data_IF_767721466338
#
_entry.id   IF_767721466338
#
_cell.length_a   1.000
_cell.length_b   1.000
_cell.length_c   1.000
_cell.angle_alpha   90.00
_cell.angle_beta   90.00
_cell.angle_gamma   90.00
#
_symmetry.space_group_name_H-M   'P 1'
#
loop_
_entity.id
_entity.type
_entity.pdbx_description
1 polymer ?
#
# COMPACT_ATOMS: atom_id res chain seq x y z
N UNK A 1 28.33 -40.30 -1.37
CA UNK A 1 28.78 -38.71 -2.07
C UNK A 1 27.81 -38.25 -1.99
N UNK A 2 26.48 -38.84 -2.60
CA UNK A 2 25.28 -37.85 -2.97
C UNK A 2 24.55 -37.02 -1.76
N UNK A 3 24.89 -37.49 -0.17
CA UNK A 3 24.44 -37.32 1.03
C UNK A 3 25.05 -35.88 0.99
N UNK A 4 26.53 -36.04 0.60
CA UNK A 4 26.94 -34.37 0.96
C UNK A 4 27.00 -33.45 0.17
N UNK A 5 26.94 -33.75 -1.12
CA UNK A 5 26.20 -32.62 -2.16
C UNK A 5 25.01 -32.16 -1.50
N UNK A 6 24.30 -33.01 -1.66
CA UNK A 6 22.86 -32.19 -0.94
C UNK A 6 22.93 -31.72 0.41
N UNK A 7 23.98 -31.84 1.50
CA UNK A 7 23.83 -31.00 2.46
C UNK A 7 25.16 -29.78 2.09
N UNK A 8 25.40 -30.29 1.15
CA UNK A 8 26.26 -28.41 1.16
C UNK A 8 24.96 -27.61 0.18
N UNK A 9 24.54 -28.14 -0.73
CA UNK A 9 23.63 -27.32 -1.60
C UNK A 9 23.10 -26.80 -0.44
N UNK A 10 22.26 -27.55 0.57
CA UNK A 10 21.36 -26.79 1.81
C UNK A 10 22.10 -25.69 2.58
N UNK A 11 23.57 -25.87 3.10
CA UNK A 11 24.04 -24.97 3.73
C UNK A 11 24.09 -23.31 2.59
N UNK A 12 25.00 -23.87 1.57
CA UNK A 12 24.70 -22.47 0.79
C UNK A 12 23.64 -21.67 0.33
N UNK A 13 22.38 -22.48 0.10
CA UNK A 13 20.94 -21.98 0.42
C UNK A 13 20.74 -21.22 1.75
N UNK A 14 20.83 -21.49 2.79
CA UNK A 14 21.12 -21.28 4.04
C UNK A 14 21.46 -19.71 4.24
N UNK A 15 23.04 -19.87 3.74
CA UNK A 15 23.76 -18.50 3.39
C UNK A 15 23.25 -17.50 3.07
N UNK A 16 22.46 -17.24 1.60
CA UNK A 16 21.91 -17.26 0.85
C UNK A 16 20.72 -16.18 1.30
N UNK A 17 20.02 -16.96 2.23
CA UNK A 17 18.74 -16.26 3.09
C UNK A 17 19.73 -15.26 3.79
N UNK A 18 20.96 -15.90 4.56
CA UNK A 18 21.34 -14.58 5.99
C UNK A 18 21.80 -13.75 5.01
N UNK A 19 22.39 -13.77 3.85
CA UNK A 19 22.79 -12.30 2.83
C UNK A 19 21.90 -11.63 2.47
N UNK A 20 20.40 -11.64 2.72
CA UNK A 20 19.16 -11.32 2.41
C UNK A 20 18.85 -11.26 1.25
N UNK A 21 19.20 -12.66 0.48
CA UNK A 21 19.21 -12.38 -0.81
C UNK A 21 17.76 -13.19 -1.54
N UNK A 22 16.73 -12.01 -2.35
CA UNK A 22 15.72 -12.96 -2.52
C UNK A 22 15.57 -13.48 -3.96
N UNK A 23 15.01 -14.51 -4.25
CA UNK A 23 14.93 -15.27 -5.78
C UNK A 23 14.19 -14.60 -6.69
N UNK A 24 14.53 -14.81 -7.79
CA UNK A 24 14.02 -13.72 -9.05
C UNK A 24 12.79 -14.48 -8.76
N UNK A 25 11.65 -13.28 -8.98
CA UNK A 25 10.40 -13.56 -9.13
C UNK A 25 9.87 -12.73 -10.81
N UNK A 26 9.05 -13.80 -10.91
CA UNK A 26 8.16 -13.45 -12.52
C UNK A 26 7.04 -12.47 -11.95
N UNK A 27 7.45 -11.30 -11.97
CA UNK A 27 6.40 -10.33 -11.72
C UNK A 27 5.37 -10.07 -12.89
N UNK A 28 5.54 -10.41 -13.96
CA UNK A 28 5.37 -9.92 -15.04
C UNK A 28 4.25 -10.86 -15.51
N UNK A 29 4.52 -12.12 -14.55
CA UNK A 29 3.57 -13.77 -15.06
C UNK A 29 2.52 -13.28 -14.00
N UNK A 30 2.58 -12.84 -13.16
CA UNK A 30 1.31 -12.93 -12.57
C UNK A 30 0.35 -12.10 -12.25
N UNK A 31 -1.07 -12.71 -12.97
CA UNK A 31 -2.10 -12.31 -13.60
C UNK A 31 -3.16 -11.98 -12.74
N UNK A 32 -3.65 -10.64 -12.78
CA UNK A 32 -4.95 -10.08 -11.56
C UNK A 32 -6.19 -10.32 -12.09
N UNK A 33 -7.08 -10.35 -11.04
CA UNK A 33 -8.48 -10.41 -11.54
C UNK A 33 -9.23 -8.80 -11.63
N UNK A 34 -9.53 -8.04 -13.02
CA UNK A 34 -9.65 -7.10 -12.84
C UNK A 34 -10.76 -6.40 -12.22
N UNK A 35 -10.68 -5.01 -11.97
CA UNK A 35 -11.99 -4.64 -11.19
C UNK A 35 -12.39 -5.15 -9.62
N UNK A 36 -11.16 -5.66 -9.14
CA UNK A 36 -10.99 -6.42 -7.58
C UNK A 36 -10.60 -5.32 -6.57
N UNK A 37 -10.87 -5.83 -4.93
CA UNK A 37 -10.52 -4.86 -3.95
C UNK A 37 -8.69 -5.35 -4.06
N UNK A 38 -7.75 -4.12 -3.75
CA UNK A 38 -6.43 -4.35 -3.83
C UNK A 38 -5.65 -5.66 -2.52
N UNK A 39 -6.85 -5.54 -1.74
CA UNK A 39 -6.10 -6.85 -1.03
C UNK A 39 -6.27 -7.82 -1.32
N UNK A 40 -7.37 -8.48 -2.27
CA UNK A 40 -7.31 -9.23 -3.42
C UNK A 40 -6.33 -9.81 -4.45
N UNK A 41 -5.74 -8.71 -5.21
CA UNK A 41 -4.41 -8.38 -5.54
C UNK A 41 -3.39 -8.50 -5.42
N UNK A 42 -3.15 -8.59 -3.84
CA UNK A 42 -2.07 -8.74 -2.88
C UNK A 42 -2.27 -10.17 -2.41
N UNK A 43 -3.20 -11.24 -2.19
CA UNK A 43 -3.78 -12.56 -1.84
C UNK A 43 -2.78 -13.16 -3.20
N UNK A 44 -2.99 -12.78 -4.33
CA UNK A 44 -2.55 -13.52 -5.99
C UNK A 44 -1.24 -13.19 -5.19
N UNK A 45 -0.47 -12.23 -4.92
CA UNK A 45 1.12 -11.99 -5.33
C UNK A 45 1.10 -12.52 -3.68
N UNK A 46 0.75 -12.70 -3.26
CA UNK A 46 1.28 -13.86 -1.57
C UNK A 46 1.50 -15.31 -1.97
N UNK A 47 0.13 -15.57 -2.24
CA UNK A 47 0.62 -16.72 -2.91
C UNK A 47 1.02 -17.32 -4.00
N UNK A 48 2.14 -16.73 -4.86
CA UNK A 48 3.49 -16.80 -5.66
C UNK A 48 4.73 -16.62 -4.87
N UNK A 49 4.99 -15.60 -3.75
CA UNK A 49 5.89 -15.44 -2.93
C UNK A 49 5.99 -16.46 -2.02
N UNK A 50 4.76 -17.27 -1.47
CA UNK A 50 4.90 -18.46 -0.62
C UNK A 50 5.66 -19.68 -1.34
N UNK A 51 5.25 -19.64 -2.29
CA UNK A 51 5.66 -20.57 -3.51
C UNK A 51 7.02 -20.27 -4.16
N UNK A 52 7.60 -19.36 -4.27
CA UNK A 52 9.16 -18.63 -4.96
C UNK A 52 9.97 -18.74 -3.55
N UNK A 53 9.65 -17.70 -2.34
CA UNK A 53 10.17 -17.26 -1.77
C UNK A 53 10.76 -18.22 -0.20
N UNK A 54 11.35 -19.51 -0.18
CA UNK A 54 10.99 -20.22 0.75
C UNK A 54 11.48 -20.15 2.00
N UNK A 55 12.01 -18.92 2.62
CA UNK A 55 12.05 -18.30 3.69
C UNK A 55 11.41 -16.89 4.02
N UNK A 56 10.07 -17.20 3.23
CA UNK A 56 9.41 -15.71 3.96
C UNK A 56 8.26 -16.52 4.89
N UNK A 57 7.62 -16.15 6.08
CA UNK A 57 6.52 -16.27 6.79
C UNK A 57 5.54 -15.30 6.73
N UNK A 58 4.23 -15.52 6.62
CA UNK A 58 3.60 -14.95 6.57
C UNK A 58 2.48 -15.07 8.44
N UNK A 59 1.82 -14.12 8.47
CA UNK A 59 1.08 -14.50 9.96
C UNK A 59 -0.12 -13.18 10.21
N UNK A 60 -1.17 -13.43 10.62
CA UNK A 60 -2.75 -13.09 10.44
C UNK A 60 -3.03 -12.64 12.09
N UNK A 61 -3.34 -11.52 12.33
CA UNK A 61 -4.52 -10.95 13.54
C UNK A 61 -5.58 -11.79 13.64
N UNK A 62 -5.95 -13.02 13.61
CA UNK A 62 -7.14 -13.89 13.41
C UNK A 62 -7.99 -13.40 12.18
N UNK A 63 -7.44 -12.48 11.11
CA UNK A 63 -8.17 -11.99 10.37
C UNK A 63 -7.78 -13.07 8.90
N UNK A 64 -7.15 -13.55 8.47
CA UNK A 64 -6.66 -14.24 7.35
C UNK A 64 -7.37 -14.18 6.03
N UNK A 65 -8.47 -14.63 6.45
CA UNK A 65 -9.51 -14.93 5.66
C UNK A 65 -10.45 -13.24 5.28
N UNK A 66 -10.01 -12.05 6.04
CA UNK A 66 -10.75 -10.98 5.67
C UNK A 66 -9.08 -9.82 5.22
N UNK A 67 -8.05 -10.06 6.02
CA UNK A 67 -7.26 -9.54 5.45
C UNK A 67 -6.22 -9.65 4.12
N UNK A 68 -6.68 -11.21 3.85
CA UNK A 68 -6.34 -11.84 2.61
C UNK A 68 -4.99 -12.43 2.23
N UNK A 69 -4.06 -12.39 3.82
CA UNK A 69 -2.99 -13.36 4.04
C UNK A 69 -3.45 -15.14 3.82
N UNK A 70 -4.65 -15.19 3.75
CA UNK A 70 -5.09 -16.33 3.10
C UNK A 70 -4.57 -16.90 2.08
N UNK A 71 -4.00 -16.03 1.36
CA UNK A 71 -3.03 -16.23 0.06
C UNK A 71 -1.82 -17.03 -0.01
N UNK A 72 -1.47 -16.31 1.34
CA UNK A 72 0.23 -17.12 1.69
C UNK A 72 -0.21 -18.47 2.10
N UNK A 73 -1.72 -18.71 3.11
CA UNK A 73 -1.63 -20.09 3.68
C UNK A 73 -1.98 -20.97 3.27
N UNK A 74 -2.62 -20.50 1.56
CA UNK A 74 -3.04 -21.80 0.58
C UNK A 74 -2.12 -22.17 0.02
N UNK A 75 -1.04 -21.87 0.05
CA UNK A 75 0.17 -22.63 -0.71
C UNK A 75 1.71 -22.55 0.51
N UNK A 76 1.11 -22.87 1.63
CA UNK A 76 2.10 -23.19 2.91
C UNK A 76 1.12 -23.87 3.62
N UNK A 77 1.62 -24.13 4.94
CA UNK A 77 1.11 -24.91 6.17
C UNK A 77 1.24 -23.68 7.75
N UNK A 78 0.42 -23.76 8.25
CA UNK A 78 0.45 -23.20 9.49
C UNK A 78 1.60 -23.91 10.29
N UNK A 79 2.29 -22.96 10.86
CA UNK A 79 3.37 -22.79 11.94
C UNK A 79 2.81 -23.67 13.28
N UNK A 80 2.57 -24.46 13.83
CA UNK A 80 2.31 -25.39 15.15
C UNK A 80 3.01 -25.86 15.86
N UNK A 81 2.88 -26.36 17.36
CA UNK A 81 2.89 -27.16 18.24
C UNK A 81 3.50 -28.42 17.64
N UNK A 82 5.02 -28.59 17.59
CA UNK A 82 4.81 -30.21 17.03
C UNK A 82 5.39 -30.29 15.61
N UNK A 83 4.86 -28.99 14.47
CA UNK A 83 4.88 -29.35 13.18
C UNK A 83 5.13 -27.47 12.80
N UNK A 84 6.73 -27.50 13.03
CA UNK A 84 7.43 -26.64 12.30
C UNK A 84 7.70 -26.27 10.63
N UNK A 85 6.98 -26.93 9.76
CA UNK A 85 6.98 -26.84 9.04
C UNK A 85 6.45 -26.37 7.82
N UNK A 86 5.49 -25.52 8.47
CA UNK A 86 4.61 -24.06 8.15
C UNK A 86 5.28 -22.86 8.23
N UNK A 87 4.92 -22.44 6.88
CA UNK A 87 5.53 -20.84 7.42
C UNK A 87 4.38 -19.79 7.45
N UNK A 88 3.11 -20.68 8.11
CA UNK A 88 2.30 -19.11 8.23
C UNK A 88 2.06 -19.27 9.75
N UNK A 89 2.23 -17.78 10.42
CA UNK A 89 1.64 -18.07 12.15
C UNK A 89 0.12 -17.51 12.22
N UNK A 90 -0.54 -17.90 12.88
CA UNK A 90 -1.74 -17.49 13.65
C UNK A 90 -1.58 -17.26 14.62
N UNK A 91 -1.67 -15.54 14.81
CA UNK A 91 -1.02 -14.98 16.10
C UNK A 91 -2.06 -14.49 16.86
N UNK A 92 -3.38 -14.48 16.29
CA UNK A 92 -4.58 -14.48 17.02
C UNK A 92 -4.71 -13.23 17.33
N UNK A 93 -5.86 -12.74 18.22
CA UNK A 93 -5.71 -10.98 18.38
C UNK A 93 -4.77 -10.27 18.77
N UNK A 94 -3.78 -10.19 18.55
CA UNK A 94 -2.69 -9.89 19.40
C UNK A 94 -1.30 -9.13 18.58
N UNK A 95 -1.87 -7.96 17.51
CA UNK A 95 -1.42 -6.97 16.45
C UNK A 95 0.02 -6.96 16.86
N UNK A 96 0.12 -6.89 18.35
CA UNK A 96 1.72 -6.17 19.12
C UNK A 96 2.37 -6.80 19.23
N UNK A 97 1.75 -8.32 19.81
CA UNK A 97 2.57 -9.25 19.95
C UNK A 97 2.81 -10.00 18.39
N UNK A 98 2.57 -10.33 17.66
CA UNK A 98 2.46 -10.74 16.15
C UNK A 98 3.38 -9.93 15.50
N UNK A 99 3.48 -8.40 15.65
CA UNK A 99 4.13 -7.63 15.15
C UNK A 99 5.90 -7.75 15.35
N UNK A 100 6.04 -8.03 16.93
CA UNK A 100 7.28 -7.76 17.72
C UNK A 100 7.91 -9.81 17.68
N UNK A 101 7.05 -10.45 17.21
CA UNK A 101 7.39 -11.80 16.93
C UNK A 101 8.18 -11.61 15.24
N UNK A 102 7.06 -10.95 14.71
CA UNK A 102 8.08 -10.35 13.36
C UNK A 102 9.14 -10.00 13.19
N UNK A 103 9.90 -8.73 13.92
CA UNK A 103 10.52 -8.08 14.66
C UNK A 103 12.10 -9.37 15.08
N UNK A 104 11.54 -9.97 15.74
CA UNK A 104 12.73 -11.06 16.68
C UNK A 104 12.81 -11.80 15.43
N UNK A 105 12.03 -12.31 14.39
CA UNK A 105 12.37 -13.38 13.30
C UNK A 105 13.49 -12.37 12.25
N UNK A 106 13.37 -11.42 12.15
CA UNK A 106 13.94 -10.22 11.00
C UNK A 106 15.35 -10.40 11.83
N UNK A 107 15.17 -10.04 12.89
CA UNK A 107 16.47 -9.80 13.91
C UNK A 107 17.66 -10.82 14.29
N UNK A 108 17.03 -12.16 14.15
CA UNK A 108 17.62 -13.56 14.08
C UNK A 108 18.06 -13.54 12.66
N UNK A 109 17.27 -13.53 11.71
CA UNK A 109 17.69 -13.14 9.94
C UNK A 109 17.70 -14.27 9.64
N UNK A 110 17.98 -14.35 8.26
CA UNK A 110 17.43 -15.47 7.31
C UNK A 110 16.10 -16.02 6.93
N UNK A 111 15.14 -15.03 7.24
CA UNK A 111 13.87 -15.26 7.62
C UNK A 111 13.18 -13.49 6.55
N UNK A 112 11.99 -13.51 5.55
CA UNK A 112 11.56 -12.39 5.39
C UNK A 112 9.83 -12.70 5.99
N UNK A 113 9.90 -12.05 6.97
CA UNK A 113 8.36 -11.42 7.71
C UNK A 113 7.29 -10.33 6.90
N UNK A 114 6.37 -11.39 6.75
CA UNK A 114 4.94 -10.36 6.83
C UNK A 114 3.54 -10.38 7.69
N UNK A 115 2.84 -9.44 8.03
CA UNK A 115 1.97 -9.09 9.06
C UNK A 115 1.00 -8.75 8.50
N UNK A 116 -0.27 -9.67 8.70
CA UNK A 116 -1.22 -8.52 8.39
C UNK A 116 -2.65 -8.98 9.24
N UNK A 117 -3.33 -7.43 9.02
CA UNK A 117 -4.53 -7.05 10.04
C UNK A 117 -5.16 -6.01 9.17
N UNK A 118 -6.57 -5.44 9.88
CA UNK A 118 -7.17 -4.07 9.06
C UNK A 118 -5.93 -2.85 9.60
N UNK A 119 -6.47 -2.06 8.58
CA UNK A 119 -5.23 -0.69 9.18
C UNK A 119 -6.34 0.11 10.13
N UNK A 120 -7.04 -0.15 10.66
CA UNK A 120 -7.38 0.54 12.31
C UNK A 120 -6.61 0.07 13.08
N UNK A 121 -6.41 -1.28 12.94
CA UNK A 121 -5.54 -2.10 14.22
C UNK A 121 -4.29 -1.42 14.17
N UNK A 122 -3.41 -1.39 13.22
CA UNK A 122 -2.39 -0.36 13.24
C UNK A 122 -1.84 -0.08 14.41
N UNK A 123 -2.89 0.80 14.98
CA UNK A 123 -2.54 1.69 16.37
C UNK A 123 -2.43 0.98 17.43
N UNK A 124 -2.95 -0.43 16.82
CA UNK A 124 -2.07 -1.20 18.52
C UNK A 124 -0.36 -1.77 18.20
N UNK A 125 -0.12 -1.81 16.81
CA UNK A 125 1.18 -1.92 16.36
C UNK A 125 2.61 -1.09 16.34
N UNK A 126 2.12 0.22 16.39
CA UNK A 126 2.51 1.48 16.43
C UNK A 126 3.98 1.73 17.19
N UNK A 127 3.73 0.98 18.78
CA UNK A 127 5.53 0.90 19.26
C UNK A 127 6.40 -0.28 18.12
N UNK A 128 5.79 -1.71 17.86
CA UNK A 128 6.70 -2.25 17.11
C UNK A 128 6.90 -1.20 15.77
N UNK A 129 5.88 -1.29 15.07
CA UNK A 129 6.24 -0.50 13.74
C UNK A 129 7.78 0.40 13.56
N UNK A 130 7.59 1.81 15.20
CA UNK A 130 8.31 2.61 15.33
C UNK A 130 9.91 1.91 15.47
N UNK A 131 9.90 1.19 16.20
CA UNK A 131 10.86 -0.07 16.72
C UNK A 131 11.38 -0.83 15.08
N UNK A 132 10.67 -1.31 14.16
CA UNK A 132 11.16 -1.82 12.84
C UNK A 132 11.79 -0.80 12.10
N UNK A 133 10.95 1.02 12.10
CA UNK A 133 12.05 1.30 11.47
C UNK A 133 13.43 2.49 12.01
N UNK A 134 12.75 2.21 13.19
CA UNK A 134 14.42 2.37 13.72
C UNK A 134 15.61 1.34 13.73
N UNK A 135 15.08 0.02 13.71
CA UNK A 135 16.23 -0.90 13.69
C UNK A 135 16.02 -1.38 12.09
N UNK A 136 15.69 -0.17 11.73
CA UNK A 136 15.47 -0.74 10.23
C UNK A 136 15.93 -2.18 9.41
N UNK A 137 14.65 -2.42 9.71
CA UNK A 137 13.86 -4.13 9.81
C UNK A 137 13.11 -3.94 8.66
N UNK A 138 13.33 -4.76 7.76
CA UNK A 138 12.32 -4.67 6.48
C UNK A 138 11.22 -5.77 6.17
N UNK A 139 10.36 -5.50 7.64
CA UNK A 139 9.03 -6.17 8.17
C UNK A 139 8.21 -5.77 6.72
N UNK A 140 7.30 -6.76 6.29
CA UNK A 140 6.07 -6.54 5.50
C UNK A 140 4.75 -5.96 6.09
N UNK A 141 4.28 -5.04 6.90
CA UNK A 141 2.83 -5.05 7.19
C UNK A 141 2.00 -4.63 6.48
N UNK A 142 0.99 -5.71 6.57
CA UNK A 142 -0.18 -5.50 5.46
C UNK A 142 -1.29 -5.14 5.86
N UNK A 143 -1.51 -4.10 5.44
CA UNK A 143 -2.88 -3.52 6.22
C UNK A 143 -4.14 -3.53 5.12
N UNK A 144 -4.84 -3.84 5.54
CA UNK A 144 -6.25 -3.91 4.91
C UNK A 144 -7.49 -3.13 5.27
N UNK A 145 -8.63 -2.67 4.50
CA UNK A 145 -9.75 -1.99 4.67
C UNK A 145 -9.16 -0.69 4.90
N UNK A 146 -8.41 -0.14 4.43
CA UNK A 146 -8.15 0.94 4.02
C UNK A 146 -8.46 2.22 4.41
N UNK A 147 -10.13 2.66 4.71
CA UNK A 147 -10.45 3.84 4.42
C UNK A 147 -12.40 3.25 5.11
N UNK A 148 -12.68 4.23 5.42
CA UNK A 148 -14.11 4.30 5.32
C UNK A 148 -15.14 3.56 4.32
N UNK A 149 -14.61 3.12 3.33
CA UNK A 149 -15.62 1.84 2.21
C UNK A 149 -15.23 0.92 3.17
N UNK A 150 -14.83 0.36 4.02
CA UNK A 150 -14.84 -0.57 5.28
C UNK A 150 -16.65 -0.94 5.30
N UNK A 151 -17.47 0.00 5.31
CA UNK A 151 -19.14 0.04 5.12
C UNK A 151 -19.51 -0.47 6.41
N UNK A 152 -20.74 -1.30 6.54
CA UNK A 152 -21.20 -1.56 7.91
C UNK A 152 -20.46 -2.03 9.00
N UNK A 153 -19.22 -2.51 9.35
CA UNK A 153 -18.38 -2.68 10.32
C UNK A 153 -18.40 -1.43 11.01
N UNK A 154 -18.82 -0.24 10.28
CA UNK A 154 -18.43 1.33 11.05
C UNK A 154 -17.17 1.63 11.41
N UNK A 155 -17.48 3.01 12.49
CA UNK A 155 -15.99 4.12 12.65
C UNK A 155 -15.12 3.09 13.26
N UNK A 156 -15.47 2.07 14.45
CA UNK A 156 -14.71 1.14 14.93
C UNK A 156 -13.44 0.88 14.45
N UNK A 157 -13.77 -0.18 12.63
CA UNK A 157 -13.43 -0.16 12.18
C UNK A 157 -12.69 0.09 10.35
N UNK A 158 -12.99 1.67 10.73
CA UNK A 158 -12.61 3.22 9.63
C UNK A 158 -11.65 3.93 10.07
N UNK A 159 -9.95 3.72 9.51
CA UNK A 159 -9.55 4.44 9.54
C UNK A 159 -9.62 5.48 8.93
N UNK A 160 -9.01 6.79 9.80
CA UNK A 160 -9.21 7.87 9.25
C UNK A 160 -8.21 8.84 9.49
N UNK A 161 -7.20 9.30 10.38
CA UNK A 161 -5.56 9.30 11.05
C UNK A 161 -4.84 8.38 10.59
N UNK A 162 -5.16 7.16 10.61
CA UNK A 162 -3.95 6.37 10.55
C UNK A 162 -3.17 6.58 9.21
N UNK A 163 -3.14 6.40 8.30
CA UNK A 163 -2.60 7.25 6.63
C UNK A 163 -1.98 8.05 7.03
N UNK A 164 -2.86 9.14 7.36
CA UNK A 164 -1.22 10.46 7.94
C UNK A 164 -0.67 10.26 9.24
N UNK A 165 -0.75 9.32 10.11
CA UNK A 165 0.06 9.13 11.05
C UNK A 165 1.54 8.07 10.47
N UNK A 166 0.84 6.94 9.73
CA UNK A 166 2.25 6.16 9.11
C UNK A 166 2.78 6.81 8.35
N UNK A 167 2.16 7.79 7.36
CA UNK A 167 2.89 8.49 6.46
C UNK A 167 4.19 9.45 7.21
N UNK A 168 4.16 9.92 8.42
CA UNK A 168 4.79 10.46 8.74
C UNK A 168 6.40 9.96 9.00
N UNK A 169 6.15 8.68 9.08
CA UNK A 169 7.35 7.82 9.12
C UNK A 169 8.41 7.63 8.13
N UNK A 170 7.52 8.21 6.43
CA UNK A 170 8.41 8.21 5.27
C UNK A 170 8.99 9.42 5.69
N UNK A 171 8.54 10.66 5.81
CA UNK A 171 9.70 11.98 6.12
C UNK A 171 10.54 11.75 6.96
N UNK A 172 10.65 11.18 7.60
CA UNK A 172 11.86 10.80 8.38
C UNK A 172 13.08 9.94 7.61
N UNK A 173 14.26 10.30 8.44
CA UNK A 173 15.25 9.40 8.01
C UNK A 173 15.57 8.50 9.08
N UNK A 174 16.15 7.51 8.44
CA UNK A 174 16.94 6.28 9.56
C UNK A 174 18.06 6.55 9.42
N UNK A 175 18.53 5.89 10.73
CA UNK A 175 20.39 6.14 10.56
C UNK A 175 21.28 5.72 9.73
N UNK A 176 20.40 5.04 8.62
CA UNK A 176 21.46 5.06 7.10
C UNK A 176 21.21 6.30 6.50
N UNK A 177 20.25 7.12 6.69
CA UNK A 177 19.76 8.16 5.84
C UNK A 177 19.02 8.14 5.19
N UNK A 178 18.58 6.90 4.61
CA UNK A 178 16.93 6.43 3.94
C UNK A 178 15.82 7.12 4.60
N UNK A 179 14.83 6.84 3.88
CA UNK A 179 13.37 7.29 4.71
C UNK A 179 13.40 5.86 5.24
N UNK A 180 12.94 6.03 6.60
CA UNK A 180 12.45 5.39 7.73
C UNK A 180 10.95 4.31 7.59
N UNK A 181 10.57 4.23 6.23
CA UNK A 181 9.55 3.66 5.83
C UNK A 181 9.16 3.50 5.19
N UNK A 182 9.07 2.87 4.02
CA UNK A 182 8.01 2.77 2.54
C UNK A 182 6.53 2.52 2.93
N UNK A 183 5.69 3.66 2.57
CA UNK A 183 3.95 3.20 2.54
C UNK A 183 3.49 3.11 0.87
N UNK A 184 3.15 2.36 0.72
CA UNK A 184 2.37 2.01 -0.26
C UNK A 184 0.69 1.83 -0.18
N UNK A 185 0.24 2.20 -1.17
CA UNK A 185 -1.45 2.29 -0.97
C UNK A 185 -1.64 2.56 -2.60
N UNK A 186 -1.89 1.05 -3.24
CA UNK A 186 -2.12 0.93 -4.37
C UNK A 186 -3.90 1.42 -4.60
N UNK A 187 -3.57 2.00 -6.36
CA UNK A 187 -5.01 2.87 -7.00
C UNK A 187 -5.80 1.21 -7.30
N UNK A 188 -5.59 0.35 -7.76
CA UNK A 188 -6.29 -1.13 -7.74
C UNK A 188 -5.51 -2.26 -7.88
N UNK A 189 -5.65 -3.11 -8.20
CA UNK A 189 -4.73 -4.74 -8.26
C UNK A 189 -3.43 -4.91 -8.98
N UNK A 190 -3.28 -4.17 -10.23
CA UNK A 190 -2.40 -4.06 -11.06
C UNK A 190 -0.97 -3.25 -10.62
N UNK A 191 -1.66 -2.13 -9.86
CA UNK A 191 -0.49 -1.46 -9.00
C UNK A 191 -0.37 -1.96 -7.92
N UNK A 192 -1.48 -2.97 -7.24
CA UNK A 192 -1.03 -3.62 -6.17
C UNK A 192 -0.11 -4.33 -6.29
N UNK A 193 0.54 -5.39 -7.61
CA UNK A 193 1.61 -5.97 -8.40
C UNK A 193 3.06 -5.12 -8.09
N UNK A 194 2.51 -3.94 -8.29
CA UNK A 194 4.05 -3.10 -8.41
C UNK A 194 4.40 -2.75 -7.34
N UNK A 195 3.50 -2.40 -6.44
CA UNK A 195 3.90 -2.22 -4.58
C UNK A 195 4.48 -3.23 -4.21
N UNK A 196 3.81 -4.30 -4.39
CA UNK A 196 4.56 -6.03 -3.54
C UNK A 196 6.04 -5.85 -3.79
N UNK A 197 6.36 -5.69 -5.35
CA UNK A 197 7.68 -5.64 -6.02
C UNK A 197 8.43 -4.78 -5.32
N UNK A 198 8.18 -3.68 -5.15
CA UNK A 198 8.53 -2.62 -4.48
C UNK A 198 8.95 -3.05 -2.82
N UNK A 199 7.98 -3.55 -2.25
CA UNK A 199 7.78 -4.59 -0.83
C UNK A 199 9.49 -4.70 -0.66
N UNK A 200 9.13 -5.83 -1.44
CA UNK A 200 10.01 -7.10 -1.56
C UNK A 200 11.49 -6.73 -1.81
N UNK A 201 11.79 -5.23 -2.83
CA UNK A 201 13.34 -4.82 -3.20
C UNK A 201 13.18 -3.61 -1.78
N UNK A 202 12.51 -3.36 -0.72
CA UNK A 202 13.12 -2.65 0.30
C UNK A 202 13.71 -3.21 1.37
N UNK A 203 14.51 -3.48 1.55
CA UNK A 203 15.56 -4.10 2.53
C UNK A 203 16.05 -3.22 3.83
N UNK A 204 15.61 -2.21 3.54
CA UNK A 204 16.59 -1.07 4.13
C UNK A 204 15.38 -0.76 5.66
N UNK A 205 14.25 -0.60 5.36
CA UNK A 205 12.98 -0.08 6.37
C UNK A 205 11.59 -1.07 6.03
N UNK A 206 10.82 -1.00 6.85
CA UNK A 206 9.60 -1.96 7.24
C UNK A 206 9.03 -1.12 5.87
N UNK A 207 7.60 -1.91 5.52
CA UNK A 207 7.20 -1.30 4.24
C UNK A 207 5.70 -1.89 5.16
N UNK A 208 4.67 -0.93 4.91
CA UNK A 208 3.22 -0.74 5.43
C UNK A 208 2.62 -0.41 3.45
N UNK A 209 1.52 -1.57 3.50
CA UNK A 209 0.81 -2.03 2.61
C UNK A 209 -0.69 -1.51 2.91
N UNK A 210 -1.24 -0.51 2.08
CA UNK A 210 -2.61 -0.24 2.89
C UNK A 210 -3.21 -0.21 1.37
N UNK A 211 -4.53 -1.15 1.77
CA UNK A 211 -5.48 -2.22 0.75
C UNK A 211 -6.81 -2.26 1.43
N UNK A 212 -7.35 -1.87 -0.02
CA UNK A 212 -8.95 -1.76 -0.07
C UNK A 212 -9.49 -2.75 0.41
N UNK A 213 -10.65 -2.78 0.75
CA UNK A 213 -11.67 -3.97 1.15
C UNK A 213 -12.72 -4.14 0.08
N UNK A 214 -13.10 -2.76 -0.34
CA UNK A 214 -14.16 -2.80 -1.80
C UNK A 214 -13.49 -2.76 -2.89
N UNK A 215 -14.40 -3.50 -3.59
CA UNK A 215 -13.67 -3.05 -5.43
C UNK A 215 -13.26 -1.79 -5.72
N UNK A 216 -12.28 -1.89 -6.74
CA UNK A 216 -11.91 -0.68 -7.03
C UNK A 216 -11.88 -0.92 -8.67
N UNK A 217 -12.24 0.05 -9.59
CA UNK A 217 -11.99 0.09 -11.08
C UNK A 217 -10.70 0.23 -11.70
N UNK A 218 -10.62 -0.48 -12.18
CA UNK A 218 -8.98 -1.02 -12.95
C UNK A 218 -8.92 0.99 -13.80
N UNK A 219 -7.45 1.19 -13.76
CA UNK A 219 -7.19 2.62 -13.77
C UNK A 219 -7.22 2.34 -15.84
N UNK A 220 -7.50 3.63 -16.42
CA UNK A 220 -7.74 3.76 -18.05
C UNK A 220 -6.63 2.74 -18.39
N UNK A 221 -7.47 1.83 -19.57
CA UNK A 221 -6.17 0.84 -20.68
C UNK A 221 -5.18 1.21 -21.38
N UNK A 222 -3.94 0.55 -20.95
CA UNK A 222 -2.86 1.42 -21.24
C UNK A 222 -1.88 2.07 -20.64
N UNK A 223 -2.74 2.45 -19.45
CA UNK A 223 -1.90 2.48 -17.88
C UNK A 223 -0.51 2.10 -17.92
N UNK A 224 0.83 2.83 -17.36
CA UNK A 224 1.86 2.95 -17.30
C UNK A 224 2.32 2.10 -15.84
N UNK A 225 1.72 1.00 -15.47
CA UNK A 225 2.12 0.48 -13.71
C UNK A 225 3.36 0.20 -12.96
N UNK A 226 4.24 0.48 -13.98
CA UNK A 226 5.90 0.44 -13.74
C UNK A 226 6.13 2.16 -13.37
N UNK A 227 5.51 2.63 -13.57
CA UNK A 227 5.99 3.79 -13.04
C UNK A 227 5.65 4.35 -11.56
N UNK A 228 4.83 3.46 -11.15
CA UNK A 228 4.72 3.64 -9.58
C UNK A 228 5.68 3.14 -8.78
N UNK A 229 6.77 3.06 -9.27
CA UNK A 229 8.40 2.59 -8.50
C UNK A 229 8.85 4.10 -8.04
N UNK A 230 8.02 5.40 -8.82
CA UNK A 230 8.94 6.29 -8.85
C UNK A 230 8.13 7.54 -7.68
N UNK A 231 6.58 6.35 -6.86
CA UNK A 231 5.90 7.02 -5.73
C UNK A 231 4.84 8.33 -6.85
N UNK A 232 5.27 8.47 -7.89
CA UNK A 232 3.55 9.21 -7.80
C UNK A 232 4.05 9.10 -9.57
N UNK A 233 3.07 9.12 -10.50
CA UNK A 233 3.43 9.53 -11.81
C UNK A 233 1.63 9.77 -12.44
N UNK A 234 1.87 10.14 -13.46
CA UNK A 234 0.29 10.50 -13.99
C UNK A 234 -0.13 9.24 -14.67
N UNK A 235 -1.47 9.14 -14.68
CA UNK A 235 -2.72 8.60 -15.11
C UNK A 235 -2.61 8.91 -16.47
N UNK A 236 -2.91 7.41 -17.54
CA UNK A 236 -3.35 7.52 -18.82
C UNK A 236 -4.70 8.04 -18.92
N UNK A 237 -4.67 8.86 -20.15
CA UNK A 237 -5.54 9.90 -21.04
C UNK A 237 -5.37 11.38 -19.81
N UNK A 238 -4.16 11.53 -19.27
CA UNK A 238 -4.01 12.86 -18.63
C UNK A 238 -3.27 14.18 -19.61
N UNK A 239 -4.13 15.15 -19.81
CA UNK A 239 -3.49 16.21 -20.15
C UNK A 239 -2.19 16.37 -20.64
N UNK A 240 -1.62 16.97 -21.61
CA UNK A 240 -0.23 17.44 -21.24
C UNK A 240 -0.02 18.95 -20.24
N UNK A 241 -0.60 19.89 -20.34
CA UNK A 241 -0.33 21.23 -20.44
C UNK A 241 -2.09 21.16 -19.07
N UNK A 242 -2.12 21.31 -18.17
CA UNK A 242 -3.48 20.79 -17.12
C UNK A 242 -3.98 22.23 -16.79
N UNK A 243 -4.78 22.33 -16.79
CA UNK A 243 -5.54 23.82 -16.18
C UNK A 243 -5.70 23.30 -14.48
N UNK A 244 -5.79 21.95 -14.32
CA UNK A 244 -5.85 21.71 -12.84
C UNK A 244 -5.20 20.66 -12.80
N UNK A 245 -4.45 19.86 -11.76
CA UNK A 245 -3.84 18.85 -11.16
C UNK A 245 -5.17 17.84 -10.65
N UNK A 246 -5.42 17.10 -10.55
CA UNK A 246 -6.07 16.06 -9.81
C UNK A 246 -4.83 14.70 -9.15
N UNK A 247 -4.73 14.44 -7.70
CA UNK A 247 -4.01 13.98 -6.67
C UNK A 247 -4.40 13.15 -5.82
N UNK A 248 -4.17 11.38 -5.85
CA UNK A 248 -5.07 10.61 -4.65
C UNK A 248 -3.74 9.44 -4.66
N UNK A 249 -3.95 8.59 -3.61
CA UNK A 249 -3.80 7.61 -3.14
C UNK A 249 -4.78 6.69 -2.92
N UNK A 250 -4.66 5.39 -3.39
CA UNK A 250 -5.41 3.82 -3.34
C UNK A 250 -6.92 4.43 -4.07
N UNK A 251 -7.92 3.75 -3.69
CA UNK A 251 -9.38 4.06 -4.65
C UNK A 251 -9.60 5.19 -4.76
N UNK A 252 -9.43 6.33 -4.18
CA UNK A 252 -9.42 7.56 -4.07
C UNK A 252 -9.33 7.93 -5.95
N UNK A 253 -8.28 7.41 -6.40
CA UNK A 253 -7.85 8.01 -7.79
C UNK A 253 -8.65 7.10 -8.60
N UNK A 254 -9.51 6.41 -8.80
CA UNK A 254 -10.32 6.02 -9.67
C UNK A 254 -11.29 7.16 -9.92
N UNK A 255 -12.26 7.77 -8.36
CA UNK A 255 -13.15 8.73 -8.30
C UNK A 255 -12.20 10.32 -9.11
N UNK A 256 -11.19 9.94 -8.87
CA UNK A 256 -10.72 11.58 -9.47
C UNK A 256 -10.48 11.21 -11.25
N UNK A 257 -9.98 10.07 -11.66
CA UNK A 257 -10.79 9.57 -12.73
C UNK A 257 -11.75 9.76 -13.53
N UNK A 258 -12.73 9.50 -12.81
CA UNK A 258 -14.52 9.48 -12.91
C UNK A 258 -14.83 11.02 -12.77
N UNK A 259 -14.26 11.82 -11.73
CA UNK A 259 -13.99 13.49 -12.34
C UNK A 259 -13.49 14.10 -13.38
N UNK A 260 -12.46 13.54 -13.47
CA UNK A 260 -11.73 14.56 -14.43
C UNK A 260 -12.57 14.33 -16.19
N UNK A 261 -12.68 13.27 -16.24
CA UNK A 261 -14.04 12.95 -17.26
C UNK A 261 -15.06 14.32 -17.04
N UNK A 262 -15.86 14.76 -16.08
CA UNK A 262 -16.92 15.73 -16.09
C UNK A 262 -16.27 16.66 -16.23
N UNK A 263 -15.08 17.00 -15.32
CA UNK A 263 -13.99 18.46 -16.07
C UNK A 263 -13.56 18.68 -17.22
N UNK A 264 -13.41 16.89 -18.33
CA UNK A 264 -12.81 17.82 -19.44
C UNK A 264 -14.41 17.92 -20.27
N UNK A 265 -15.61 17.29 -20.09
CA UNK A 265 -16.55 17.91 -21.12
C UNK A 265 -16.88 19.06 -20.85
N UNK A 266 -16.69 19.47 -19.50
CA UNK A 266 -16.97 20.88 -19.45
C UNK A 266 -15.50 22.14 -19.74
N UNK A 267 -14.76 21.57 -20.60
CA UNK A 267 -13.99 22.22 -21.67
C UNK A 267 -12.55 22.29 -20.60
N UNK A 268 -12.25 21.74 -19.66
CA UNK A 268 -10.81 22.27 -18.56
C UNK A 268 -10.26 21.17 -18.99
N UNK A 269 -8.70 21.19 -19.37
CA UNK A 269 -7.82 20.31 -19.38
C UNK A 269 -6.97 20.08 -18.34
N UNK A 270 -7.14 18.24 -17.84
CA UNK A 270 -6.86 17.78 -17.10
C UNK A 270 -5.86 16.58 -16.38
N UNK A 271 -5.28 16.37 -15.53
CA UNK A 271 -4.06 15.44 -15.02
C UNK A 271 -4.12 14.83 -13.93
N UNK A 272 -4.59 13.56 -13.97
CA UNK A 272 -5.03 12.99 -12.61
C UNK A 272 -3.04 12.32 -12.04
N UNK A 273 -3.13 12.18 -11.49
CA UNK A 273 -1.66 11.22 -10.69
C UNK A 273 -2.32 10.36 -9.39
N UNK A 274 -2.02 9.09 -9.81
CA UNK A 274 -1.86 8.46 -8.81
C UNK A 274 -0.52 8.65 -8.14
N UNK A 275 -0.69 8.23 -6.59
CA UNK A 275 0.36 8.47 -5.77
C UNK A 275 0.66 7.57 -4.51
N UNK A 276 0.95 6.52 -5.10
CA UNK A 276 0.60 5.64 -4.24
C UNK A 276 1.64 5.52 -2.83
N UNK A 277 2.57 6.21 -3.25
CA UNK A 277 4.16 6.62 -1.65
C UNK A 277 4.58 8.26 -1.88
N UNK A 278 4.21 8.88 -0.92
CA UNK A 278 4.14 10.31 -1.05
C UNK A 278 5.97 10.37 -0.62
N UNK A 279 6.24 9.61 0.37
CA UNK A 279 7.68 9.46 0.65
C UNK A 279 8.74 9.16 0.04
N UNK A 280 8.38 7.99 -1.25
CA UNK A 280 9.41 7.79 -2.40
C UNK A 280 9.32 8.26 -3.39
N UNK A 281 8.03 9.08 -3.77
CA UNK A 281 7.73 10.56 -4.85
C UNK A 281 8.63 11.87 -4.58
N UNK A 282 8.99 11.70 -2.89
CA UNK A 282 10.19 12.89 -2.78
C UNK A 282 11.75 12.59 -2.71
N UNK A 283 11.41 11.29 -3.01
CA UNK A 283 13.05 11.07 -3.15
C UNK A 283 13.50 11.05 -4.19
N UNK A 284 12.68 11.47 -5.39
CA UNK A 284 13.27 11.40 -6.86
C UNK A 284 13.65 12.81 -6.99
N UNK A 285 14.42 12.88 -7.85
CA UNK A 285 14.86 14.37 -8.69
C UNK A 285 13.91 15.56 -8.40
N UNK A 286 13.93 16.80 -8.39
CA UNK A 286 13.31 17.98 -8.39
C UNK A 286 12.93 18.22 -9.67
N UNK A 287 14.05 17.23 -10.80
CA UNK A 287 13.17 17.40 -11.96
C UNK A 287 11.89 16.97 -12.34
N UNK A 288 11.86 15.26 -12.18
CA UNK A 288 11.26 14.25 -11.79
C UNK A 288 9.53 14.93 -11.04
N UNK A 289 9.99 15.28 -9.32
CA UNK A 289 8.85 16.08 -8.94
C UNK A 289 8.07 17.04 -9.64
N UNK A 290 8.78 17.97 -9.83
CA UNK A 290 8.28 19.34 -10.95
C UNK A 290 7.18 18.83 -12.54
N UNK A 291 8.13 17.52 -13.33
CA UNK A 291 6.98 17.51 -14.21
C UNK A 291 6.17 16.58 -13.79
N UNK A 292 5.65 16.12 -12.84
CA UNK A 292 4.18 15.15 -12.05
C UNK A 292 3.64 16.49 -11.50
N UNK A 293 4.14 17.25 -10.62
CA UNK A 293 3.49 18.05 -9.74
C UNK A 293 3.74 19.65 -9.85
N UNK A 294 4.18 20.61 -10.76
CA UNK A 294 4.61 21.80 -11.33
C UNK A 294 4.65 22.77 -10.07
N UNK A 295 5.13 22.95 -9.44
CA UNK A 295 5.12 24.43 -8.63
C UNK A 295 3.96 25.87 -9.30
N UNK A 296 3.64 25.95 -8.57
CA UNK A 296 1.88 27.15 -8.96
C UNK A 296 1.44 26.51 -9.01
N UNK A 297 1.33 25.04 -9.85
CA UNK A 297 -0.09 24.59 -10.76
C UNK A 297 -1.38 24.47 -9.63
N UNK A 298 -2.69 24.41 -10.35
CA UNK A 298 -3.61 24.50 -9.22
C UNK A 298 -3.92 23.23 -9.09
N UNK A 299 -3.72 22.10 -7.91
CA UNK A 299 -3.52 20.68 -7.42
C UNK A 299 -4.55 20.72 -6.50
N UNK A 300 -5.38 19.36 -6.80
CA UNK A 300 -6.86 19.22 -6.04
C UNK A 300 -6.45 17.57 -5.77
N UNK A 301 -6.36 17.38 -4.23
CA UNK A 301 -5.88 16.26 -3.64
C UNK A 301 -7.38 15.63 -3.22
N UNK A 302 -7.35 14.28 -3.32
CA UNK A 302 -8.55 13.53 -2.47
C UNK A 302 -8.35 12.11 -1.97
N UNK A 303 -8.80 12.31 -0.63
CA UNK A 303 -8.19 11.24 0.00
C UNK A 303 -9.49 10.90 1.35
N UNK A 304 -9.18 9.90 1.78
CA UNK A 304 -10.44 9.15 2.25
C UNK A 304 -9.89 9.39 3.43
N UNK A 305 -8.86 9.39 3.97
CA UNK A 305 -8.72 10.06 5.41
C UNK A 305 -8.69 11.53 5.74
N UNK A 306 -7.66 12.01 6.32
CA UNK A 306 -7.67 13.45 7.01
C UNK A 306 -6.70 14.25 5.76
N UNK A 307 -7.40 15.42 5.29
CA UNK A 307 -6.97 16.13 4.41
C UNK A 307 -5.37 16.59 4.48
N UNK A 308 -4.75 16.31 5.88
CA UNK A 308 -3.09 16.42 5.70
C UNK A 308 -2.33 15.27 5.05
N UNK A 309 -2.93 14.15 4.98
CA UNK A 309 -2.06 13.51 4.51
C UNK A 309 -1.80 13.49 2.91
N UNK A 310 -2.41 14.42 2.35
CA UNK A 310 -1.99 15.48 1.20
C UNK A 310 -1.71 16.30 0.81
N UNK A 311 -2.11 17.54 1.81
CA UNK A 311 -1.55 18.55 1.95
C UNK A 311 -0.07 18.99 1.62
N UNK A 312 1.07 17.98 2.02
CA UNK A 312 2.17 18.42 1.63
C UNK A 312 2.37 18.28 -0.09
N UNK A 313 1.64 17.63 -0.66
CA UNK A 313 1.76 17.60 -2.34
C UNK A 313 0.95 18.46 -3.07
N UNK A 314 -0.09 18.96 -2.66
CA UNK A 314 -1.14 20.02 -3.01
C UNK A 314 -0.57 22.07 -3.04
N UNK A 315 0.04 22.20 -1.99
CA UNK A 315 1.04 23.44 -1.78
C UNK A 315 0.19 24.55 -1.35
N UNK A 316 0.33 25.27 -0.96
CA UNK A 316 -0.30 26.73 -0.55
C UNK A 316 -1.49 26.87 -1.51
N UNK A 317 -1.42 26.43 -2.90
CA UNK A 317 -2.77 27.07 -3.46
C UNK A 317 -3.77 26.00 -4.06
N UNK A 318 -2.90 24.18 -3.41
CA UNK A 318 -4.13 23.73 -3.31
C UNK A 318 -5.22 23.39 -2.89
N UNK A 319 -6.25 22.42 -3.18
CA UNK A 319 -6.92 22.37 -2.06
C UNK A 319 -7.04 20.64 -1.85
N UNK A 320 -7.86 20.45 -0.64
CA UNK A 320 -7.79 19.01 -0.25
C UNK A 320 -8.75 18.79 -0.17
N UNK A 321 -9.75 17.75 -0.29
CA UNK A 321 -10.86 17.14 0.21
C UNK A 321 -11.00 16.00 0.67
N UNK A 322 -11.00 15.62 1.80
CA UNK A 322 -10.81 14.35 2.81
C UNK A 322 -11.92 14.33 4.09
N UNK A 323 -11.84 13.09 4.78
CA UNK A 323 -12.60 13.11 6.05
C UNK A 323 -12.04 13.45 7.04
N UNK A 324 -12.64 14.61 7.43
CA UNK A 324 -12.29 15.38 8.62
C UNK A 324 -13.22 15.34 10.01
N UNK A 325 -14.21 13.41 9.78
CA UNK A 325 -14.66 13.04 11.29
C UNK A 325 -14.84 11.89 10.73
N UNK A 326 -14.78 10.97 12.26
CA UNK A 326 -14.98 9.72 12.02
C UNK A 326 -16.31 9.35 10.99
N UNK A 327 -16.24 7.90 10.52
CA UNK A 327 -17.38 7.47 9.39
C UNK A 327 -18.32 7.00 9.89
N UNK A 328 -19.46 6.49 9.43
CA UNK A 328 -20.71 5.75 9.56
C UNK A 328 -20.67 4.15 9.03
N UNK A 329 -21.46 3.65 9.98
CA UNK A 329 -21.73 2.36 9.47
C UNK A 329 -23.20 2.51 8.24
N UNK A 330 -22.33 1.87 7.06
CA UNK A 330 -23.58 1.77 6.21
C UNK A 330 -22.35 1.35 4.99
N UNK A 331 -23.59 0.46 4.11
CA UNK A 331 -23.03 -0.01 2.31
C UNK A 331 -22.20 1.75 2.19
N UNK A 332 -20.93 0.71 1.59
CA UNK A 332 -20.00 1.80 1.27
C UNK A 332 -20.21 2.57 -0.05
N UNK A 333 -21.33 2.50 -0.71
CA UNK A 333 -21.59 3.05 -1.34
C UNK A 333 -22.65 4.45 -1.08
N UNK A 334 -23.24 4.02 -0.35
CA UNK A 334 -24.31 5.08 0.66
C UNK A 334 -23.08 6.37 0.99
N UNK A 335 -21.80 5.34 2.06
CA UNK A 335 -21.30 6.28 2.36
C UNK A 335 -20.47 7.46 1.39
N UNK A 336 -20.09 6.61 0.08
CA UNK A 336 -19.57 7.68 -1.02
C UNK A 336 -20.24 8.69 -1.33
N UNK A 337 -21.62 8.16 -1.63
CA UNK A 337 -22.35 9.47 -1.78
C UNK A 337 -22.66 10.50 -0.43
N UNK A 338 -22.84 10.05 0.49
CA UNK A 338 -23.03 11.42 2.17
C UNK A 338 -21.97 11.32 2.29
N UNK A 339 -21.02 11.30 2.27
CA UNK A 339 -19.47 11.50 2.23
C UNK A 339 -18.62 12.44 1.31
N UNK A 340 -19.64 12.73 0.15
CA UNK A 340 -19.20 13.22 -0.95
C UNK A 340 -17.91 12.76 -2.21
N UNK A 341 -17.60 11.39 -1.71
CA UNK A 341 -16.50 10.63 -2.29
C UNK A 341 -17.18 10.45 -3.90
N UNK A 342 -17.39 11.23 -4.80
CA UNK A 342 -18.40 10.85 -5.77
C UNK A 342 -17.34 12.13 -6.90
N UNK A 343 -17.82 11.72 -8.32
CA UNK A 343 -17.24 12.32 -9.19
C UNK A 343 -17.37 14.19 -9.48
N UNK A 344 -18.88 13.47 -8.89
CA UNK A 344 -19.55 14.92 -9.53
C UNK A 344 -19.13 15.80 -8.11
N UNK A 345 -18.79 15.18 -7.27
CA UNK A 345 -18.35 16.23 -5.74
C UNK A 345 -17.24 16.81 -6.24
N UNK A 346 -16.31 15.71 -7.00
CA UNK A 346 -14.70 16.09 -7.34
C UNK A 346 -15.27 17.72 -8.46
N UNK A 347 -16.06 17.18 -9.59
CA UNK A 347 -15.86 18.63 -10.26
C UNK A 347 -16.76 19.35 -9.28
N UNK A 348 -17.48 19.81 -8.88
CA UNK A 348 -17.88 20.86 -8.13
C UNK A 348 -16.59 21.69 -6.92
N UNK A 349 -15.51 20.79 -6.59
CA UNK A 349 -14.99 21.52 -5.74
C UNK A 349 -13.54 21.85 -6.19
N UNK A 350 -13.66 21.10 -7.71
CA UNK A 350 -12.26 21.49 -8.70
C UNK A 350 -13.14 22.88 -9.61
N UNK A 351 -14.26 22.82 -9.98
CA UNK A 351 -14.87 24.28 -10.19
C UNK A 351 -14.69 25.65 -9.31
N UNK A 352 -14.60 25.35 -8.26
CA UNK A 352 -14.88 26.40 -6.99
C UNK A 352 -13.05 27.13 -6.81
N UNK A 353 -12.44 26.11 -7.81
CA UNK A 353 -11.00 26.46 -7.68
C UNK A 353 -10.83 27.36 -8.50
N UNK A 354 -11.65 28.04 -9.77
CA UNK A 354 -11.33 28.73 -10.82
C UNK A 354 -12.53 29.86 -10.66
#
# INVERSE_FOLDING_TARGET
TRVRSSAASDVYKRQDWFDGKIPAIDWDSIQQKPNGPTRAGSAVVLGVLAETVKNMTCSSADLCNSDKTDGFLKKTQIFMKGDFSGAFLQAGVAELTMACVCMGMMLHGGVISSCGTFFVFSDYMKPAIRMAALMELPIKFIWTHDAFRVGEDGPTHEPVEQEAQVRLLEKMKNHSGKNSMLVLRPADVEETTVCWRLAMENTDSPTGLILSRQDVPMLPEGNDYSQAKYGAYIVKGSDENPDVILVASGSEVATLVAGAELLRKDGLKVRVVSCPSEGLFRSQSAEYQESILPNGAKIFGLTAGLPVTLQGLVGYNGKVFGLESFGYSAPYKVLDEKLGFTAENVYNQVKAMF
#
